data_IF_627410449290
#
_entry.id   IF_627410449290
#
_cell.length_a   1.000
_cell.length_b   1.000
_cell.length_c   1.000
_cell.angle_alpha   90.00
_cell.angle_beta   90.00
_cell.angle_gamma   90.00
#
_symmetry.space_group_name_H-M   'P 1'
#
loop_
_entity.id
_entity.type
_entity.pdbx_description
1 polymer ?
#
# COMPACT_ATOMS: atom_id res chain seq x y z
N UNK A 1 -15.40 27.19 -4.76
CA UNK A 1 -14.65 26.78 -5.64
C UNK A 1 -14.70 25.25 -5.43
N UNK A 2 -14.61 24.41 -6.53
CA UNK A 2 -13.99 23.07 -6.53
C UNK A 2 -12.97 23.34 -7.54
N UNK A 3 -11.87 22.11 -7.03
CA UNK A 3 -10.58 22.38 -7.59
C UNK A 3 -10.75 21.81 -9.01
N UNK A 4 -12.14 21.22 -9.97
CA UNK A 4 -12.32 21.07 -11.50
C UNK A 4 -12.48 22.30 -11.80
N UNK A 5 -13.15 23.33 -10.98
CA UNK A 5 -13.17 24.53 -11.89
C UNK A 5 -11.83 25.31 -12.02
N UNK A 6 -10.45 24.55 -11.20
CA UNK A 6 -9.66 25.39 -11.47
C UNK A 6 -8.19 25.01 -12.85
N UNK A 7 -8.49 23.44 -12.26
CA UNK A 7 -7.27 22.39 -12.91
C UNK A 7 -8.40 21.69 -14.07
N UNK A 8 -7.54 21.64 -14.98
CA UNK A 8 -8.17 20.73 -16.35
C UNK A 8 -8.09 19.28 -15.46
N UNK A 9 -9.07 18.26 -16.03
CA UNK A 9 -9.40 17.17 -15.51
C UNK A 9 -8.11 16.37 -15.65
N UNK A 10 -7.17 16.47 -16.64
CA UNK A 10 -6.09 16.12 -17.04
C UNK A 10 -5.16 15.60 -16.00
N UNK A 11 -5.23 17.40 -15.20
CA UNK A 11 -3.80 17.81 -14.31
C UNK A 11 -4.43 16.92 -12.68
N UNK A 12 -6.04 16.77 -12.93
CA UNK A 12 -6.22 16.41 -11.31
C UNK A 12 -6.26 14.98 -11.27
N UNK A 13 -6.22 14.51 -12.71
CA UNK A 13 -5.86 12.84 -12.39
C UNK A 13 -4.39 12.52 -12.51
N UNK A 14 -3.30 13.17 -12.93
CA UNK A 14 -1.93 13.62 -12.66
C UNK A 14 -1.33 13.38 -11.29
N UNK A 15 -2.49 14.44 -10.75
CA UNK A 15 -2.00 14.76 -9.44
C UNK A 15 -2.57 13.61 -8.29
N UNK A 16 -3.71 13.11 -8.88
CA UNK A 16 -3.63 11.87 -8.07
C UNK A 16 -3.33 10.42 -7.80
N UNK A 17 -3.20 10.41 -9.18
CA UNK A 17 -2.27 9.27 -9.81
C UNK A 17 -0.77 9.00 -8.93
N UNK A 18 -0.25 10.73 -9.20
CA UNK A 18 1.05 10.92 -8.24
C UNK A 18 1.05 10.70 -7.00
N UNK A 19 -0.13 10.90 -6.47
CA UNK A 19 -0.30 10.65 -4.73
C UNK A 19 -0.46 9.14 -4.59
N UNK A 20 -1.24 8.22 -5.15
CA UNK A 20 -1.15 6.66 -5.14
C UNK A 20 0.10 6.10 -5.66
N UNK A 21 1.20 6.58 -6.26
CA UNK A 21 2.34 6.29 -7.03
C UNK A 21 3.34 6.41 -5.64
N UNK A 22 3.18 7.81 -5.01
CA UNK A 22 3.84 7.81 -3.84
C UNK A 22 3.58 6.87 -2.60
N UNK A 23 2.41 6.91 -2.44
CA UNK A 23 2.26 5.81 -1.51
C UNK A 23 2.32 4.66 -1.34
N UNK A 24 2.34 4.03 -2.57
CA UNK A 24 2.72 2.54 -3.36
C UNK A 24 3.88 2.36 -3.38
N UNK A 25 4.80 3.24 -2.94
CA UNK A 25 6.48 3.45 -2.79
C UNK A 25 6.63 2.71 -1.38
N UNK A 26 5.84 3.63 -0.63
CA UNK A 26 6.21 3.42 0.69
C UNK A 26 5.48 2.47 1.36
N UNK A 27 4.42 1.52 0.70
CA UNK A 27 3.71 0.28 1.00
C UNK A 27 5.14 -0.77 0.64
N UNK A 28 5.62 -0.70 -0.29
CA UNK A 28 6.40 -1.49 -0.64
C UNK A 28 7.49 -1.22 -0.24
N UNK A 29 7.95 -0.73 0.02
CA UNK A 29 9.00 -0.01 1.12
C UNK A 29 9.06 -1.10 2.51
N UNK A 30 7.69 -0.83 3.21
CA UNK A 30 7.55 -1.40 4.50
C UNK A 30 7.11 -2.75 4.43
N UNK A 31 6.62 -3.64 3.59
CA UNK A 31 6.67 -4.82 3.39
C UNK A 31 8.13 -5.52 2.98
N UNK A 32 8.89 -4.69 2.24
CA UNK A 32 10.30 -5.04 1.65
C UNK A 32 11.09 -5.16 3.27
N UNK A 33 11.12 -4.20 4.21
CA UNK A 33 11.58 -4.66 5.57
C UNK A 33 11.70 -5.34 6.41
N UNK A 34 9.85 -5.13 6.61
CA UNK A 34 9.14 -6.23 7.49
C UNK A 34 9.62 -7.72 6.56
N UNK A 35 9.58 -8.08 5.69
CA UNK A 35 10.27 -9.23 5.11
C UNK A 35 11.55 -9.92 5.41
N UNK A 36 12.66 -8.72 5.26
CA UNK A 36 13.88 -9.10 5.38
C UNK A 36 13.97 -9.20 7.38
N UNK A 37 13.19 -8.81 8.06
CA UNK A 37 13.47 -8.77 9.48
C UNK A 37 12.85 -9.80 9.77
N UNK A 38 11.81 -10.78 9.17
CA UNK A 38 11.51 -11.84 9.28
C UNK A 38 11.82 -13.28 8.44
N UNK A 39 12.29 -13.07 7.82
CA UNK A 39 12.54 -13.33 6.65
C UNK A 39 11.63 -14.69 6.27
N UNK A 40 10.57 -14.11 6.02
CA UNK A 40 9.34 -14.72 4.98
C UNK A 40 8.62 -13.68 4.46
N UNK A 41 7.47 -13.61 4.07
CA UNK A 41 6.45 -13.10 3.41
C UNK A 41 5.41 -12.83 4.34
N UNK A 42 4.56 -11.66 4.49
CA UNK A 42 3.19 -11.54 5.38
C UNK A 42 2.32 -12.86 4.97
N UNK A 43 1.82 -13.19 4.30
CA UNK A 43 1.38 -14.21 4.26
C UNK A 43 1.84 -15.49 4.94
N UNK A 44 3.04 -15.99 5.07
CA UNK A 44 3.63 -16.96 6.06
C UNK A 44 3.45 -16.35 7.72
N UNK A 45 3.85 -15.36 7.55
CA UNK A 45 3.98 -14.70 9.12
C UNK A 45 2.56 -14.95 9.64
N UNK A 46 1.72 -14.67 9.07
CA UNK A 46 0.43 -14.75 9.09
C UNK A 46 -0.35 -16.71 9.49
N UNK A 47 0.43 -17.48 8.67
CA UNK A 47 -0.69 -18.55 8.63
C UNK A 47 0.40 -19.57 9.56
N UNK A 48 1.95 -18.95 9.80
CA UNK A 48 2.64 -19.10 10.95
C UNK A 48 2.48 -18.88 12.55
N UNK A 49 1.25 -17.83 12.59
CA UNK A 49 1.10 -17.31 13.77
C UNK A 49 2.46 -16.78 14.53
N UNK A 50 2.95 -15.78 13.87
CA UNK A 50 3.86 -15.84 14.68
C UNK A 50 3.81 -14.64 15.39
N UNK A 51 2.98 -14.09 15.78
CA UNK A 51 3.00 -12.70 16.89
C UNK A 51 2.27 -13.63 18.06
N UNK A 52 1.88 -14.96 18.13
CA UNK A 52 1.66 -16.02 19.20
C UNK A 52 2.91 -16.22 19.34
N UNK A 53 3.50 -16.99 19.04
CA UNK A 53 5.33 -17.62 18.72
C UNK A 53 6.16 -16.84 19.33
N UNK A 54 5.78 -15.57 19.59
CA UNK A 54 6.79 -14.24 19.44
C UNK A 54 6.04 -13.73 21.15
N UNK A 55 5.07 -14.47 21.78
CA UNK A 55 4.75 -14.19 22.86
C UNK A 55 3.75 -12.70 23.23
N UNK A 56 3.10 -12.34 21.71
CA UNK A 56 2.64 -11.09 21.80
C UNK A 56 3.06 -10.23 22.43
N UNK A 57 5.20 -9.84 21.87
CA UNK A 57 5.75 -8.82 22.26
C UNK A 57 5.24 -7.32 21.56
N UNK A 58 5.25 -6.77 21.86
CA UNK A 58 4.89 -5.12 21.73
C UNK A 58 5.04 -4.91 20.11
N UNK A 59 7.19 -4.91 20.20
CA UNK A 59 6.70 -4.64 18.56
C UNK A 59 6.49 -5.58 17.44
N UNK A 60 6.24 -6.89 18.09
CA UNK A 60 5.38 -7.55 16.86
C UNK A 60 4.51 -7.29 16.44
N UNK A 61 3.34 -7.02 17.66
CA UNK A 61 2.08 -6.85 17.04
C UNK A 61 2.16 -5.74 16.19
N UNK A 62 2.90 -4.52 16.55
CA UNK A 62 2.88 -3.40 15.93
C UNK A 62 3.47 -3.59 14.59
N UNK A 63 4.54 -4.47 14.33
CA UNK A 63 5.02 -4.57 12.98
C UNK A 63 4.07 -5.44 12.08
N UNK A 64 3.38 -6.74 12.96
CA UNK A 64 2.17 -7.41 12.59
C UNK A 64 0.89 -5.85 11.87
N UNK A 65 0.58 -4.99 12.36
CA UNK A 65 -0.53 -3.99 12.17
C UNK A 65 -0.27 -3.09 11.28
N UNK A 66 1.42 -2.96 10.84
CA UNK A 66 1.88 -2.07 9.45
C UNK A 66 2.04 -2.70 8.72
N UNK A 67 2.38 -4.41 8.73
CA UNK A 67 2.76 -5.11 7.45
C UNK A 67 1.44 -5.46 6.90
N UNK A 68 0.52 -5.92 7.82
CA UNK A 68 -1.04 -5.79 7.09
C UNK A 68 -1.48 -4.52 6.52
N UNK A 69 -1.22 -3.50 7.09
CA UNK A 69 -1.79 -2.40 6.53
C UNK A 69 -0.72 -1.98 4.86
N UNK A 70 0.72 -2.42 5.36
CA UNK A 70 1.02 -2.14 3.74
C UNK A 70 0.90 -3.27 2.85
N UNK A 71 0.51 -4.25 3.43
CA UNK A 71 -0.03 -5.31 1.92
C UNK A 71 -1.64 -4.99 1.56
N UNK A 72 -2.09 -4.72 2.46
CA UNK A 72 -3.73 -4.28 1.78
C UNK A 72 -3.22 -2.86 1.24
N UNK A 73 -2.65 -1.70 1.67
CA UNK A 73 -2.92 -0.68 0.70
C UNK A 73 -2.27 -0.73 -0.68
N UNK A 74 -1.19 -1.18 -0.67
CA UNK A 74 -0.29 -1.90 -1.87
C UNK A 74 -1.67 -2.39 -2.81
N UNK A 75 -2.35 -3.71 -2.29
CA UNK A 75 -3.54 -4.26 -3.23
C UNK A 75 -4.54 -2.95 -3.61
N UNK A 76 -5.15 -2.25 -3.15
CA UNK A 76 -5.43 -1.47 -2.99
C UNK A 76 -5.44 -0.29 -3.83
N UNK A 77 -4.29 0.73 -3.71
CA UNK A 77 -3.51 1.03 -4.49
C UNK A 77 -3.31 1.16 -6.11
N UNK A 78 -2.97 -0.56 -6.03
CA UNK A 78 -2.32 -0.98 -7.63
C UNK A 78 -3.70 -1.19 -8.21
N UNK A 79 -4.87 -1.56 -7.32
CA UNK A 79 -6.52 -1.80 -8.42
C UNK A 79 -6.84 -0.15 -8.83
N UNK A 80 -6.40 1.06 -7.81
CA UNK A 80 -6.97 2.44 -8.49
C UNK A 80 -6.25 3.01 -8.87
N UNK A 81 -4.70 2.37 -9.24
CA UNK A 81 -3.72 3.05 -10.63
C UNK A 81 -4.06 2.42 -11.53
N UNK A 82 -4.30 0.98 -11.39
CA UNK A 82 -4.64 0.07 -13.34
C UNK A 82 -6.08 0.59 -13.72
N UNK A 83 -7.25 1.20 -12.87
CA UNK A 83 -8.54 1.89 -13.10
C UNK A 83 -8.29 3.47 -13.57
N UNK A 84 -7.69 3.77 -13.39
CA UNK A 84 -6.84 5.80 -13.63
C UNK A 84 -6.67 5.30 -14.96
N UNK A 85 -5.61 4.21 -15.42
CA UNK A 85 -4.77 4.42 -16.06
C UNK A 85 -5.58 4.00 -17.91
N UNK A 86 -6.49 2.46 -17.22
CA UNK A 86 -7.10 1.84 -18.11
C UNK A 86 -8.52 3.44 -18.79
N UNK A 87 -8.84 4.26 -17.74
CA UNK A 87 -9.31 5.14 -18.32
C UNK A 87 -9.08 6.22 -19.50
N UNK A 88 -7.72 6.73 -18.70
CA UNK A 88 -7.10 7.53 -19.78
C UNK A 88 -6.95 6.51 -21.23
N UNK A 89 -6.89 5.01 -21.18
CA UNK A 89 -6.31 4.52 -22.40
C UNK A 89 -7.18 4.63 -23.28
N UNK A 90 -8.48 4.63 -22.71
CA UNK A 90 -9.57 4.72 -23.49
C UNK A 90 -9.71 6.28 -24.32
N UNK A 91 -9.51 7.16 -24.00
CA UNK A 91 -9.49 8.57 -24.55
C UNK A 91 -8.37 8.93 -25.31
#
# INVERSE_FOLDING_TARGET
>A
MKIADILPEKEIKEAVLGEYEKRLILYKLTDEQLKKKYKMAFKDFEEKNMVKKKDFSWDVEQDAMQWEHAVEGKKYIEKKIKKIKAINAKN
#
